data_IF_630810666730
#
_entry.id   IF_630810666730
#
_cell.length_a   1.000
_cell.length_b   1.000
_cell.length_c   1.000
_cell.angle_alpha   90.00
_cell.angle_beta   90.00
_cell.angle_gamma   90.00
#
_symmetry.space_group_name_H-M   'P 1'
#
loop_
_entity.id
_entity.type
_entity.pdbx_description
1 polymer ?
#
# COMPACT_ATOMS: atom_id res chain seq x y z
N UNK A 1 -2.16 59.31 17.91
CA UNK A 1 -0.87 58.67 17.43
C UNK A 1 -2.57 57.62 16.12
N UNK A 2 -2.32 57.52 15.38
CA UNK A 2 -1.91 57.32 14.52
C UNK A 2 -1.93 56.02 13.39
N UNK A 3 -3.60 56.19 12.79
CA UNK A 3 -3.47 55.08 11.81
C UNK A 3 -2.85 54.95 10.55
N UNK A 4 -2.61 54.16 10.04
CA UNK A 4 -2.11 53.62 8.76
C UNK A 4 -2.91 52.87 8.01
N UNK A 5 -3.66 53.79 6.63
CA UNK A 5 -4.06 52.97 5.59
C UNK A 5 -2.75 52.87 4.85
N UNK A 6 -2.44 52.12 4.29
CA UNK A 6 -1.85 51.74 2.70
C UNK A 6 -2.84 50.90 1.74
N UNK A 7 -3.51 51.57 0.56
CA UNK A 7 -3.63 50.84 -0.70
C UNK A 7 -2.46 51.12 -1.60
N UNK A 8 -2.09 50.10 -2.40
CA UNK A 8 -1.38 50.41 -3.25
C UNK A 8 -1.82 49.39 -4.41
N UNK A 9 -3.27 49.54 -5.67
CA UNK A 9 -3.50 49.43 -6.75
C UNK A 9 -2.67 50.12 -7.95
N UNK A 10 -1.47 49.32 -8.69
CA UNK A 10 -1.50 49.52 -9.85
C UNK A 10 -1.05 48.76 -11.08
N UNK A 11 -2.29 48.33 -11.54
CA UNK A 11 -2.02 47.61 -12.72
C UNK A 11 -1.75 48.53 -14.07
N UNK A 12 -0.89 47.74 -14.47
CA UNK A 12 0.13 48.07 -15.66
C UNK A 12 -0.78 47.71 -17.01
N UNK A 13 -1.33 48.81 -17.44
CA UNK A 13 -1.99 49.04 -18.38
C UNK A 13 -1.64 48.44 -20.16
N UNK A 14 -0.49 47.59 -20.67
CA UNK A 14 -0.19 47.54 -22.04
C UNK A 14 0.09 45.83 -22.46
N UNK A 15 -0.59 45.33 -22.60
CA UNK A 15 -0.63 44.44 -23.80
C UNK A 15 -2.14 44.29 -24.26
N UNK A 16 -2.38 45.70 -25.77
CA UNK A 16 -3.65 44.68 -26.25
C UNK A 16 -2.92 44.17 -28.07
N UNK A 17 -3.34 43.13 -28.12
CA UNK A 17 -3.24 42.62 -29.43
C UNK A 17 -3.07 43.23 -30.43
N UNK A 18 -2.04 42.78 -31.10
CA UNK A 18 -2.02 42.93 -33.14
C UNK A 18 -2.86 42.16 -33.59
N UNK A 19 -3.57 42.03 -34.55
CA UNK A 19 -3.98 40.94 -35.42
C UNK A 19 -3.64 41.47 -36.77
N UNK A 20 -2.31 40.57 -37.49
CA UNK A 20 -2.64 39.77 -38.61
C UNK A 20 -2.14 38.60 -38.86
N UNK A 21 -2.29 37.77 -39.61
CA UNK A 21 -1.94 36.16 -40.44
C UNK A 21 -0.83 36.29 -41.12
N UNK A 22 0.05 35.14 -40.93
CA UNK A 22 0.47 34.70 -42.20
C UNK A 22 0.31 32.90 -41.74
N UNK A 23 -0.36 32.25 -42.24
CA UNK A 23 -0.36 30.36 -42.51
C UNK A 23 1.00 29.94 -43.10
N UNK A 24 1.60 29.20 -42.67
CA UNK A 24 2.33 28.00 -43.65
C UNK A 24 2.29 26.53 -42.99
N UNK A 25 1.81 25.21 -43.60
CA UNK A 25 1.11 23.92 -43.06
C UNK A 25 2.32 23.29 -43.24
N UNK A 26 2.43 22.73 -41.96
CA UNK A 26 3.43 21.29 -41.98
C UNK A 26 4.28 21.09 -40.98
N UNK A 27 3.82 20.43 -39.44
CA UNK A 27 4.84 19.31 -38.80
C UNK A 27 3.75 18.66 -37.82
N UNK A 28 3.46 17.14 -37.87
CA UNK A 28 3.25 16.42 -37.00
C UNK A 28 2.50 16.65 -35.66
N UNK A 29 1.58 15.79 -35.46
CA UNK A 29 0.57 15.78 -34.08
C UNK A 29 2.05 15.74 -32.94
N UNK A 30 2.13 16.83 -32.16
CA UNK A 30 2.85 16.58 -30.90
C UNK A 30 2.23 15.94 -29.80
N UNK A 31 2.02 14.58 -30.35
CA UNK A 31 1.48 14.41 -28.59
C UNK A 31 1.91 14.76 -27.33
N UNK A 32 0.97 15.60 -26.65
CA UNK A 32 0.70 16.43 -25.52
C UNK A 32 0.38 14.86 -24.61
N UNK A 33 1.03 14.83 -23.49
CA UNK A 33 0.97 14.15 -22.65
C UNK A 33 -0.39 14.35 -21.96
N UNK A 34 -1.50 13.85 -22.04
CA UNK A 34 -2.40 14.04 -21.82
C UNK A 34 -2.73 14.35 -19.95
N UNK A 35 -3.03 14.90 -19.89
CA UNK A 35 -2.96 15.62 -18.34
C UNK A 35 -4.16 14.68 -17.13
N UNK A 36 -4.85 13.59 -18.10
CA UNK A 36 -5.36 12.66 -17.49
C UNK A 36 -4.61 11.25 -17.24
N UNK A 37 -3.49 11.48 -17.31
CA UNK A 37 -2.82 10.37 -16.63
C UNK A 37 -1.89 10.81 -15.85
N UNK A 38 -2.50 10.93 -15.18
CA UNK A 38 -2.32 10.80 -13.61
C UNK A 38 -2.70 9.22 -13.55
N UNK A 39 -1.52 8.58 -12.58
CA UNK A 39 -1.51 7.29 -12.48
C UNK A 39 -2.74 7.10 -11.24
N UNK A 40 -4.19 7.14 -11.41
CA UNK A 40 -5.18 7.14 -10.53
C UNK A 40 -4.71 5.22 -10.08
N UNK A 41 -3.78 4.99 -9.42
CA UNK A 41 -4.03 3.64 -9.42
C UNK A 41 -4.20 2.44 -8.57
N UNK A 42 -6.49 2.30 -8.81
CA UNK A 42 -6.79 1.73 -8.54
C UNK A 42 -6.77 0.13 -8.97
N UNK A 43 -6.61 0.01 -10.09
CA UNK A 43 -6.80 -1.16 -11.08
C UNK A 43 -5.49 -2.02 -10.94
N UNK A 44 -5.15 -2.58 -10.30
CA UNK A 44 -3.95 -3.59 -10.01
C UNK A 44 -4.73 -4.47 -11.06
N UNK A 45 -4.12 -5.25 -11.91
CA UNK A 45 -4.50 -6.20 -12.57
C UNK A 45 -4.67 -7.44 -11.75
N UNK A 46 -5.44 -8.43 -12.18
CA UNK A 46 -5.46 -9.98 -11.30
C UNK A 46 -4.14 -11.11 -11.71
N UNK A 47 -3.83 -11.21 -10.55
CA UNK A 47 -2.47 -11.94 -10.16
C UNK A 47 -2.03 -11.86 -9.13
N UNK A 48 -0.83 -12.46 -8.49
CA UNK A 48 0.04 -12.56 -7.30
C UNK A 48 1.53 -11.38 -7.32
N UNK A 49 1.60 -10.78 -6.21
CA UNK A 49 2.61 -9.26 -6.22
C UNK A 49 3.03 -9.78 -4.73
N UNK A 50 4.73 -9.48 -5.05
CA UNK A 50 5.30 -9.58 -3.91
C UNK A 50 5.11 -7.79 -3.75
N UNK A 51 4.57 -7.91 -2.24
CA UNK A 51 4.44 -6.15 -1.71
C UNK A 51 4.86 -5.85 -0.47
N UNK A 52 6.08 -5.15 -0.71
CA UNK A 52 6.57 -4.29 0.68
C UNK A 52 6.01 -3.63 1.45
N UNK A 53 5.89 -3.60 3.13
CA UNK A 53 4.93 -3.21 3.55
C UNK A 53 5.35 -2.74 4.92
N UNK A 54 5.01 -1.85 5.76
CA UNK A 54 5.61 -1.17 7.21
C UNK A 54 4.32 -1.18 8.06
N UNK A 55 5.02 -1.69 9.48
CA UNK A 55 4.05 -1.79 10.60
C UNK A 55 4.26 -0.89 11.45
N UNK A 56 3.52 0.13 12.01
CA UNK A 56 3.10 1.79 12.20
C UNK A 56 2.85 1.11 13.63
N UNK A 57 3.35 2.53 14.30
CA UNK A 57 2.36 2.10 15.94
C UNK A 57 1.26 3.28 15.35
N UNK A 58 0.22 2.87 16.51
CA UNK A 58 -1.43 3.35 16.25
C UNK A 58 -0.78 4.99 15.94
N UNK A 59 -1.86 5.58 14.91
CA UNK A 59 -2.01 6.70 14.82
C UNK A 59 -0.73 7.68 14.42
N UNK A 60 0.67 7.09 13.68
CA UNK A 60 1.73 7.57 13.79
C UNK A 60 2.09 7.28 12.19
N UNK A 61 3.80 7.79 12.35
CA UNK A 61 4.50 7.05 10.66
C UNK A 61 5.60 6.73 11.40
N UNK A 62 5.47 6.44 12.53
CA UNK A 62 6.41 5.49 13.11
C UNK A 62 6.58 4.16 13.44
N UNK A 63 7.63 3.35 12.66
CA UNK A 63 7.74 2.03 13.15
C UNK A 63 7.38 1.35 14.07
N UNK A 64 6.60 0.52 14.57
CA UNK A 64 6.44 -0.17 15.44
C UNK A 64 7.39 -1.08 15.45
N UNK A 65 7.61 -2.04 16.83
CA UNK A 65 8.32 -2.79 17.00
C UNK A 65 7.41 -4.31 16.60
N UNK A 66 6.34 -4.28 16.18
CA UNK A 66 5.57 -5.60 15.43
C UNK A 66 6.13 -5.71 14.06
N UNK A 67 7.10 -4.90 13.75
CA UNK A 67 7.50 -5.13 12.52
C UNK A 67 8.52 -5.98 12.12
N UNK A 68 9.13 -6.40 13.61
CA UNK A 68 10.22 -7.14 13.36
C UNK A 68 9.68 -8.50 13.74
N UNK A 69 8.19 -9.18 13.78
CA UNK A 69 7.53 -10.02 14.39
C UNK A 69 7.20 -10.72 12.78
N UNK A 70 6.68 -9.66 11.86
CA UNK A 70 6.59 -9.66 9.98
C UNK A 70 7.36 -10.20 9.24
N UNK A 71 7.18 -10.93 8.52
CA UNK A 71 8.28 -11.41 7.19
C UNK A 71 7.78 -10.70 6.00
N UNK A 72 8.64 -9.61 5.29
CA UNK A 72 8.53 -8.30 4.41
C UNK A 72 8.85 -8.99 3.15
N UNK A 73 9.35 -8.88 1.98
CA UNK A 73 7.58 -8.31 1.71
C UNK A 73 6.17 -9.78 1.84
N UNK A 74 5.06 -9.25 2.06
CA UNK A 74 4.38 -9.95 1.86
C UNK A 74 3.72 -10.51 0.45
N UNK A 75 2.52 -11.16 0.21
CA UNK A 75 2.30 -11.78 -1.32
C UNK A 75 1.07 -10.95 -1.31
N UNK A 76 0.50 -9.94 -2.07
CA UNK A 76 -0.74 -9.73 -2.40
C UNK A 76 -2.01 -10.60 -3.63
N UNK A 77 -2.72 -11.08 -3.44
CA UNK A 77 -3.79 -11.76 -4.32
C UNK A 77 -4.64 -10.82 -4.93
N UNK A 78 -4.32 -10.58 -5.89
CA UNK A 78 -5.55 -10.02 -6.68
C UNK A 78 -6.75 -10.73 -7.47
N UNK A 79 -7.81 -10.68 -7.20
CA UNK A 79 -8.81 -11.76 -8.17
C UNK A 79 -9.80 -10.97 -8.51
N UNK A 80 -10.62 -10.58 -9.67
CA UNK A 80 -11.75 -9.73 -9.92
C UNK A 80 -11.85 -8.88 -9.15
N UNK A 81 -10.69 -8.06 -9.19
CA UNK A 81 -10.26 -6.82 -8.43
C UNK A 81 -10.08 -6.89 -6.48
N UNK A 82 -10.80 -8.08 -6.22
CA UNK A 82 -10.29 -8.34 -4.03
C UNK A 82 -9.20 -8.25 -4.51
N UNK A 83 -9.05 -7.70 -3.30
CA UNK A 83 -7.39 -7.90 -3.16
C UNK A 83 -7.27 -8.15 -1.01
N UNK A 84 -6.07 -9.50 -1.46
CA UNK A 84 -5.50 -10.34 -0.49
C UNK A 84 -4.40 -10.05 -0.10
N UNK A 85 -4.19 -9.79 1.20
CA UNK A 85 -2.77 -9.99 1.73
C UNK A 85 -2.68 -11.10 2.61
N UNK A 86 -1.20 -11.66 2.32
CA UNK A 86 -0.50 -12.82 3.06
C UNK A 86 0.30 -12.51 3.18
N UNK A 87 0.78 -12.87 4.68
CA UNK A 87 1.63 -12.19 5.36
C UNK A 87 2.15 -13.52 6.52
N UNK A 88 3.45 -13.55 6.63
CA UNK A 88 4.36 -14.64 7.61
C UNK A 88 4.92 -13.80 8.94
N UNK A 89 3.97 -14.26 9.98
CA UNK A 89 4.22 -13.58 11.70
C UNK A 89 5.22 -14.45 11.53
N UNK A 90 5.98 -14.38 12.91
CA UNK A 90 7.07 -15.14 13.60
C UNK A 90 6.95 -14.81 14.84
N UNK A 91 7.35 -16.00 15.46
CA UNK A 91 6.99 -16.21 17.29
C UNK A 91 5.63 -16.21 17.31
N UNK A 92 5.03 -17.28 16.44
CA UNK A 92 3.67 -17.50 16.34
C UNK A 92 3.04 -17.79 17.52
N UNK A 93 4.08 -18.43 18.28
CA UNK A 93 3.23 -18.65 19.46
C UNK A 93 2.94 -17.46 21.04
N UNK A 94 3.89 -16.39 20.76
CA UNK A 94 3.52 -15.10 21.01
C UNK A 94 2.58 -14.29 20.96
N UNK A 95 2.25 -14.29 19.44
CA UNK A 95 1.16 -13.59 19.09
C UNK A 95 -0.18 -14.20 19.12
N UNK A 96 -0.75 -14.40 19.98
CA UNK A 96 -2.21 -15.37 19.77
C UNK A 96 -3.09 -14.86 19.44
N UNK A 97 -3.64 -13.56 18.98
CA UNK A 97 -4.48 -13.10 17.76
C UNK A 97 -4.13 -12.22 17.02
N UNK A 98 -4.54 -11.99 15.93
CA UNK A 98 -4.05 -11.12 14.71
C UNK A 98 -5.09 -10.71 14.28
N UNK A 99 -5.65 -9.11 14.40
CA UNK A 99 -7.12 -9.25 13.61
C UNK A 99 -6.79 -7.78 12.82
N UNK A 100 -7.59 -7.41 11.58
CA UNK A 100 -7.59 -6.52 10.35
C UNK A 100 -8.95 -5.92 10.73
N UNK A 101 -8.96 -4.50 10.72
CA UNK A 101 -10.12 -3.56 9.99
C UNK A 101 -10.47 -3.52 8.82
N UNK A 102 -11.89 -4.26 9.04
CA UNK A 102 -12.51 -4.58 7.67
C UNK A 102 -13.93 -4.03 8.04
N UNK A 103 -14.22 -2.87 7.06
CA UNK A 103 -15.98 -2.45 7.18
C UNK A 103 -15.84 -1.77 8.58
N UNK A 104 -15.09 -1.20 9.48
CA UNK A 104 -14.70 -0.60 10.38
C UNK A 104 -15.29 -1.49 11.99
N UNK A 105 -15.17 -2.91 11.51
CA UNK A 105 -14.84 -3.70 12.33
C UNK A 105 -13.86 -4.71 12.20
N UNK A 106 -13.10 -5.23 13.77
CA UNK A 106 -11.58 -5.83 13.47
C UNK A 106 -12.28 -7.29 13.24
N UNK A 107 -11.49 -8.09 12.54
CA UNK A 107 -12.18 -9.55 12.08
C UNK A 107 -10.82 -10.18 12.18
N UNK A 108 -10.75 -11.35 12.74
CA UNK A 108 -9.68 -12.83 12.69
C UNK A 108 -9.08 -12.98 11.76
N UNK A 109 -7.39 -12.57 11.39
CA UNK A 109 -7.00 -13.17 10.18
C UNK A 109 -7.17 -14.46 9.85
N UNK A 110 -6.86 -15.07 8.74
CA UNK A 110 -7.11 -16.23 8.47
C UNK A 110 -5.67 -17.06 7.99
N UNK A 111 -5.53 -18.17 9.46
CA UNK A 111 -4.53 -18.61 9.12
C UNK A 111 -4.31 -19.87 8.06
N UNK A 112 -3.41 -19.87 6.58
CA UNK A 112 -3.58 -20.39 6.34
C UNK A 112 -2.57 -21.84 6.39
N UNK A 113 -1.23 -21.76 6.59
CA UNK A 113 -0.49 -22.26 7.53
C UNK A 113 -0.02 -22.19 8.43
N UNK A 114 0.74 -23.01 9.53
CA UNK A 114 1.62 -23.31 10.30
C UNK A 114 2.87 -23.87 10.61
N UNK A 115 4.03 -23.29 10.63
CA UNK A 115 5.72 -24.11 11.11
C UNK A 115 6.10 -24.07 12.47
N UNK A 116 5.62 -25.48 13.30
CA UNK A 116 5.79 -25.36 14.68
C UNK A 116 7.34 -25.43 14.74
N UNK A 117 8.12 -25.58 13.55
CA UNK A 117 9.59 -25.92 14.23
C UNK A 117 10.05 -24.53 14.03
N UNK A 118 9.76 -23.57 13.28
CA UNK A 118 10.08 -22.69 13.31
C UNK A 118 9.60 -21.25 13.78
N UNK A 119 8.58 -21.89 14.41
CA UNK A 119 7.17 -20.91 15.39
C UNK A 119 6.70 -19.90 14.46
N UNK A 120 6.02 -20.05 13.21
CA UNK A 120 6.04 -19.06 12.40
C UNK A 120 4.43 -19.89 11.86
N UNK A 121 3.85 -18.50 11.82
CA UNK A 121 2.54 -18.97 10.63
C UNK A 121 2.28 -18.06 9.60
N UNK A 122 1.29 -18.42 8.56
CA UNK A 122 0.92 -17.61 7.47
C UNK A 122 -0.82 -17.32 7.75
N UNK A 123 -0.91 -15.82 7.73
CA UNK A 123 -2.28 -15.55 7.71
C UNK A 123 -2.80 -14.39 6.36
N UNK A 124 -3.92 -14.66 6.28
CA UNK A 124 -4.65 -14.26 4.96
C UNK A 124 -5.97 -13.25 5.62
N UNK A 125 -5.75 -12.06 5.01
CA UNK A 125 -6.61 -11.05 5.37
C UNK A 125 -7.55 -10.25 4.02
N UNK A 126 -8.22 -9.43 3.74
CA UNK A 126 -8.10 -8.71 3.41
C UNK A 126 -8.04 -7.16 2.97
N UNK A 127 -7.90 -6.80 1.90
CA UNK A 127 -7.13 -5.16 2.23
C UNK A 127 -7.81 -4.66 1.12
N UNK A 128 -8.97 -3.33 1.08
CA UNK A 128 -9.98 -2.82 0.50
C UNK A 128 -9.34 -1.71 -0.21
N UNK A 129 -8.00 -0.68 0.30
CA UNK A 129 -7.47 -0.06 0.03
C UNK A 129 -6.11 0.11 0.43
N UNK A 130 -5.22 0.02 -0.49
CA UNK A 130 -3.73 0.13 -0.17
C UNK A 130 -2.96 1.45 0.08
N UNK A 131 -3.66 2.54 -0.13
CA UNK A 131 -2.89 3.49 -0.51
C UNK A 131 -3.37 4.16 0.82
N UNK A 132 -4.42 3.19 1.81
CA UNK A 132 -4.07 3.87 3.03
C UNK A 132 -3.53 2.92 4.33
N UNK A 133 -3.79 3.41 5.58
CA UNK A 133 -3.61 2.39 6.48
C UNK A 133 -4.49 1.75 7.29
N UNK A 134 -4.27 0.28 7.18
CA UNK A 134 -4.84 -0.94 7.61
C UNK A 134 -4.61 -0.89 9.19
N UNK A 135 -6.01 -0.42 10.38
CA UNK A 135 -5.40 -0.44 11.73
C UNK A 135 -5.36 -2.40 11.76
N UNK A 136 -4.87 -2.65 12.46
CA UNK A 136 -4.71 -3.74 13.17
C UNK A 136 -4.38 -4.06 14.67
N UNK A 137 -5.30 -4.69 15.11
CA UNK A 137 -5.31 -5.35 16.62
C UNK A 137 -4.14 -6.71 16.96
N UNK A 138 -3.46 -6.77 17.38
CA UNK A 138 -2.50 -8.08 17.89
C UNK A 138 -2.46 -7.94 19.31
N UNK A 139 -2.88 -9.16 19.53
CA UNK A 139 -2.91 -9.53 21.20
C UNK A 139 -1.72 -10.65 21.54
N UNK A 140 -0.28 -9.82 22.41
CA UNK A 140 0.59 -10.54 22.73
C UNK A 140 0.32 -11.26 24.05
N UNK A 141 0.96 -12.19 24.01
CA UNK A 141 1.18 -13.22 25.42
C UNK A 141 2.69 -13.50 25.77
N UNK A 142 3.51 -13.30 26.38
CA UNK A 142 4.81 -13.74 27.37
C UNK A 142 4.37 -14.27 28.46
N UNK A 143 4.24 -15.77 28.67
CA UNK A 143 4.15 -16.06 30.23
C UNK A 143 5.24 -15.66 30.83
N UNK A 144 6.64 -16.20 30.53
CA UNK A 144 7.57 -16.22 31.21
C UNK A 144 7.94 -14.26 31.99
N UNK A 145 6.85 -13.43 31.28
CA UNK A 145 7.53 -12.09 31.83
C UNK A 145 5.94 -11.95 32.27
N UNK A 146 4.64 -12.68 32.43
CA UNK A 146 3.57 -12.12 33.03
C UNK A 146 2.96 -11.24 32.18
N UNK A 147 3.18 -11.23 30.94
CA UNK A 147 2.95 -9.72 29.92
C UNK A 147 1.64 -10.38 29.07
N UNK A 148 0.44 -9.76 29.19
CA UNK A 148 -0.57 -9.75 28.15
C UNK A 148 -1.28 -8.28 27.88
N UNK A 149 -0.86 -7.77 26.69
CA UNK A 149 -1.60 -7.07 26.55
C UNK A 149 -1.63 -7.32 25.11
N UNK A 150 -3.07 -5.93 24.46
CA UNK A 150 -3.52 -6.17 23.09
C UNK A 150 -2.59 -4.34 22.47
N UNK A 151 -2.14 -4.37 21.41
CA UNK A 151 -1.67 -3.22 20.97
C UNK A 151 -2.36 -2.82 19.81
N UNK A 152 -2.62 -1.63 19.02
CA UNK A 152 -3.41 -1.54 18.25
C UNK A 152 -1.97 -0.60 17.16
N UNK A 153 -1.95 -1.25 16.29
CA UNK A 153 -0.85 -1.11 15.13
C UNK A 153 -1.41 -0.31 13.51
N UNK A 154 -0.69 0.17 12.47
CA UNK A 154 -1.02 -0.02 11.71
C UNK A 154 -0.73 -0.47 10.54
N UNK A 155 -0.75 -1.21 9.62
CA UNK A 155 -0.16 -1.78 7.87
C UNK A 155 0.05 -0.84 6.85
N UNK A 156 0.91 -0.02 6.66
CA UNK A 156 0.72 0.48 5.35
C UNK A 156 1.93 -0.23 4.09
N UNK A 157 0.83 -0.38 2.88
CA UNK A 157 1.59 -1.30 2.35
C UNK A 157 2.22 -0.14 1.20
N UNK A 158 2.79 -0.33 0.69
CA UNK A 158 3.98 0.49 -0.05
C UNK A 158 3.94 0.13 -2.15
N UNK A 159 2.44 0.33 -2.20
CA UNK A 159 1.85 -0.17 -3.38
C UNK A 159 2.71 0.53 -4.50
N UNK A 160 3.46 1.57 -4.48
CA UNK A 160 4.62 1.73 -5.57
C UNK A 160 5.72 0.93 -5.79
N UNK A 161 6.00 -0.09 -5.07
CA UNK A 161 6.79 -1.18 -4.78
C UNK A 161 6.58 -2.75 -5.35
N UNK A 162 5.22 -2.52 -5.57
CA UNK A 162 4.78 -4.02 -6.18
C UNK A 162 5.22 -4.65 -7.37
N UNK A 163 5.80 -6.01 -7.24
CA UNK A 163 6.37 -6.74 -7.80
C UNK A 163 5.69 -7.51 -8.48
N UNK A 164 5.03 -8.24 -9.53
CA UNK A 164 4.62 -9.27 -10.08
C UNK A 164 5.24 -10.40 -9.87
N UNK A 165 4.93 -11.71 -9.14
CA UNK A 165 5.07 -12.58 -9.18
C UNK A 165 4.93 -13.91 -9.90
N UNK A 166 5.59 -13.89 -11.11
CA UNK A 166 5.65 -14.69 -12.36
C UNK A 166 5.78 -16.34 -11.19
N UNK A 167 4.67 -16.85 -11.68
CA UNK A 167 4.75 -17.95 -11.21
C UNK A 167 5.76 -19.34 -12.70
N UNK A 168 6.90 -19.10 -13.05
CA UNK A 168 7.27 -20.35 -13.57
C UNK A 168 6.70 -21.29 -13.73
N UNK A 169 5.74 -21.90 -14.02
CA UNK A 169 5.62 -22.89 -14.60
C UNK A 169 6.39 -23.72 -15.14
N UNK A 170 7.26 -24.51 -13.91
CA UNK A 170 8.14 -24.99 -14.99
C UNK A 170 7.32 -26.48 -15.24
N UNK A 171 6.49 -26.85 -16.90
CA UNK A 171 6.40 -27.38 -17.73
C UNK A 171 7.76 -28.85 -17.48
N UNK A 172 7.19 -29.98 -16.95
CA UNK A 172 8.45 -30.79 -17.69
C UNK A 172 8.69 -31.33 -18.31
N UNK A 173 9.74 -30.79 -19.15
CA UNK A 173 10.75 -30.97 -20.35
C UNK A 173 10.04 -32.15 -20.30
N UNK A 174 9.58 -32.41 -21.75
CA UNK A 174 9.36 -33.95 -21.88
C UNK A 174 10.28 -34.37 -22.62
N UNK A 175 11.63 -34.97 -21.91
CA UNK A 175 12.37 -35.98 -22.86
C UNK A 175 11.80 -36.95 -23.48
N UNK A 176 12.04 -36.46 -24.87
CA UNK A 176 11.83 -37.53 -26.17
C UNK A 176 12.92 -38.53 -26.07
N UNK A 177 12.76 -39.56 -26.37
CA UNK A 177 12.90 -40.58 -26.14
C UNK A 177 13.97 -40.64 -27.30
#
# INVERSE_FOLDING_TARGET
LSSYKKPNEKEDPANKPDPNETTDPGQKPDQKPDPDQQPNSNTITDGAYSIPFKVLKDQTDEESKMNTYMVNPGVLKVENGKKKAIVTLKSSSLIKNFQTEKDGAFVDAKVVSEDKEKDTRVVEFEVNDLSKKLNTKVFIEMASRNYKQTHDVQLLFEQDKLEQIKNEEKQPEVEKP
#
